data_IF_362996312076
#
_entry.id   IF_362996312076
#
_cell.length_a   1.000
_cell.length_b   1.000
_cell.length_c   1.000
_cell.angle_alpha   90.00
_cell.angle_beta   90.00
_cell.angle_gamma   90.00
#
_symmetry.space_group_name_H-M   'P 1'
#
loop_
_entity.id
_entity.type
_entity.pdbx_description
1 polymer ?
#
# COMPACT_ATOMS: atom_id res chain seq x y z
N UNK A 1 -10.58 -15.79 -9.31
CA UNK A 1 -10.31 -14.43 -9.34
C UNK A 1 -11.47 -13.39 -9.63
N UNK A 2 -12.08 -13.39 -8.70
CA UNK A 2 -13.15 -12.18 -9.05
C UNK A 2 -12.63 -11.08 -9.15
N UNK A 3 -12.96 -10.40 -11.11
CA UNK A 3 -12.74 -9.27 -11.25
C UNK A 3 -14.30 -8.28 -10.90
N UNK A 4 -13.48 -7.67 -10.07
CA UNK A 4 -14.86 -6.80 -9.30
C UNK A 4 -15.24 -5.77 -10.25
N UNK A 5 -16.03 -5.56 -11.46
CA UNK A 5 -16.08 -4.54 -12.19
C UNK A 5 -16.92 -3.67 -11.48
N UNK A 6 -16.61 -2.02 -11.33
CA UNK A 6 -17.82 -1.19 -11.42
C UNK A 6 -18.86 -1.29 -12.59
N UNK A 7 -19.88 -1.39 -12.10
CA UNK A 7 -20.61 -1.39 -13.37
C UNK A 7 -21.45 -0.47 -13.27
N UNK A 8 -21.03 0.90 -13.89
CA UNK A 8 -21.70 1.80 -14.15
C UNK A 8 -21.72 2.01 -15.63
N UNK A 9 -22.67 2.27 -16.54
CA UNK A 9 -22.42 2.73 -17.88
C UNK A 9 -22.04 3.82 -18.48
N UNK A 10 -21.02 4.09 -18.39
CA UNK A 10 -20.59 5.57 -19.22
C UNK A 10 -19.22 5.13 -20.08
N UNK A 11 -19.30 5.71 -21.19
CA UNK A 11 -18.70 5.15 -22.38
C UNK A 11 -17.03 5.36 -21.89
N UNK A 12 -15.98 4.79 -21.98
CA UNK A 12 -14.73 4.57 -21.60
C UNK A 12 -13.92 6.23 -22.60
N UNK A 13 -14.01 6.91 -22.48
CA UNK A 13 -12.74 7.87 -22.50
C UNK A 13 -11.29 7.98 -22.18
N UNK A 14 -10.39 7.31 -22.66
CA UNK A 14 -8.98 7.49 -22.60
C UNK A 14 -8.95 7.31 -20.82
N UNK A 15 -8.49 5.69 -20.24
CA UNK A 15 -8.35 5.49 -18.84
C UNK A 15 -7.05 5.44 -18.68
N UNK A 16 -6.98 5.86 -17.39
CA UNK A 16 -5.71 6.06 -16.70
C UNK A 16 -5.42 4.73 -16.16
N UNK A 17 -4.45 3.94 -15.68
CA UNK A 17 -4.19 2.75 -15.06
C UNK A 17 -3.28 3.04 -14.10
N UNK A 18 -4.54 2.38 -12.42
CA UNK A 18 -3.97 2.30 -11.50
C UNK A 18 -3.79 1.19 -10.77
N UNK A 19 -2.67 0.73 -10.24
CA UNK A 19 -2.62 -1.08 -9.22
C UNK A 19 -2.24 -0.74 -7.53
N UNK A 20 -3.85 -0.92 -7.41
CA UNK A 20 -3.76 -0.73 -5.64
C UNK A 20 -3.69 -1.83 -5.18
N UNK A 21 -2.40 -1.87 -4.64
CA UNK A 21 -2.26 -3.24 -3.90
C UNK A 21 -3.02 -2.58 -2.84
N UNK A 22 -3.95 -3.53 -2.18
CA UNK A 22 -4.50 -3.62 -1.21
C UNK A 22 -4.53 -4.86 -0.39
N UNK A 23 -3.47 -4.58 1.10
CA UNK A 23 -3.27 -5.71 1.59
C UNK A 23 -4.30 -5.74 2.47
N UNK A 24 -4.70 -7.13 2.71
CA UNK A 24 -6.02 -7.50 3.23
C UNK A 24 -5.21 -8.98 4.24
N UNK A 25 -4.94 -8.56 5.63
CA UNK A 25 -4.81 -9.66 6.74
C UNK A 25 -6.09 -10.69 6.98
N UNK A 26 -7.14 -9.86 6.76
CA UNK A 26 -8.73 -10.79 6.84
C UNK A 26 -9.63 -10.29 5.65
N UNK A 27 -10.57 -10.84 5.07
CA UNK A 27 -11.46 -10.48 3.85
C UNK A 27 -13.17 -9.83 4.43
N UNK A 28 -12.79 -9.68 5.64
CA UNK A 28 -13.47 -8.78 5.66
C UNK A 28 -12.90 -6.73 5.73
N UNK A 29 -11.59 -6.72 5.01
CA UNK A 29 -10.79 -5.77 5.20
C UNK A 29 -10.90 -5.23 3.34
N UNK A 30 -11.17 -5.96 2.56
CA UNK A 30 -11.34 -6.10 1.22
C UNK A 30 -12.72 -4.74 1.41
N UNK A 31 -13.49 -5.12 1.39
CA UNK A 31 -15.03 -4.35 1.32
C UNK A 31 -14.49 -2.98 1.87
N UNK A 32 -13.74 -2.61 3.00
CA UNK A 32 -13.61 -1.05 3.72
C UNK A 32 -12.63 -0.15 3.21
N UNK A 33 -12.14 -0.65 1.68
CA UNK A 33 -11.35 0.28 1.33
C UNK A 33 -11.85 0.81 -0.77
N UNK A 34 -12.96 0.60 -0.91
CA UNK A 34 -13.93 0.91 -1.54
C UNK A 34 -13.56 2.59 -1.96
N UNK A 35 -13.85 3.72 -0.81
CA UNK A 35 -14.18 4.82 -1.08
C UNK A 35 -12.82 5.16 -2.28
N UNK A 36 -11.90 5.21 -1.74
CA UNK A 36 -10.97 5.73 -2.49
C UNK A 36 -10.45 4.67 -3.88
N UNK A 37 -10.71 3.69 -4.31
CA UNK A 37 -10.98 2.79 -5.64
C UNK A 37 -12.28 3.36 -6.32
N UNK A 38 -13.45 3.69 -5.91
CA UNK A 38 -14.64 4.47 -6.35
C UNK A 38 -14.09 5.91 -7.01
N UNK A 39 -13.42 6.76 -6.19
CA UNK A 39 -13.09 8.12 -6.43
C UNK A 39 -12.62 8.22 -7.69
N UNK A 40 -11.07 7.41 -7.57
CA UNK A 40 -10.35 7.03 -9.08
C UNK A 40 -10.89 6.27 -10.13
N UNK A 41 -12.24 5.34 -10.02
CA UNK A 41 -12.42 5.08 -10.98
C UNK A 41 -13.61 6.50 -11.38
N UNK A 42 -14.10 7.06 -10.70
CA UNK A 42 -15.21 8.00 -10.93
C UNK A 42 -14.18 8.95 -12.11
N UNK A 43 -13.06 9.19 -11.17
CA UNK A 43 -11.80 10.46 -12.21
C UNK A 43 -11.44 9.60 -13.28
N UNK A 44 -12.11 8.61 -13.78
CA UNK A 44 -11.12 8.28 -15.33
C UNK A 44 -10.27 6.69 -14.97
N UNK A 45 -10.13 6.37 -13.85
CA UNK A 45 -8.72 5.67 -13.76
C UNK A 45 -9.41 4.10 -13.69
N UNK A 46 -8.85 3.24 -14.45
CA UNK A 46 -8.64 1.59 -14.32
C UNK A 46 -8.21 1.32 -13.25
N UNK A 47 -8.67 0.90 -12.06
CA UNK A 47 -8.70 0.25 -10.69
C UNK A 47 -7.90 -1.08 -10.25
N UNK A 48 -7.35 -1.63 -10.52
CA UNK A 48 -7.15 -3.39 -9.95
C UNK A 48 -7.22 -3.41 -8.66
N UNK A 49 -7.53 -4.24 -7.80
CA UNK A 49 -6.67 -4.78 -6.88
C UNK A 49 -6.78 -6.10 -6.84
N UNK A 50 -5.85 -6.87 -5.19
CA UNK A 50 -5.59 -8.56 -5.34
C UNK A 50 -5.82 -8.42 -4.25
N UNK A 51 -6.74 -10.10 -4.16
CA UNK A 51 -6.02 -10.71 -2.61
C UNK A 51 -4.97 -10.81 -2.60
N UNK A 52 -3.59 -11.13 -1.88
CA UNK A 52 -2.20 -11.54 -2.06
C UNK A 52 -2.43 -13.10 -1.51
N UNK A 53 -1.58 -13.47 -2.34
CA UNK A 53 -1.19 -15.30 -2.47
C UNK A 53 -0.79 -15.72 -1.05
N UNK A 54 0.45 -14.84 -0.12
CA UNK A 54 0.98 -15.23 0.56
C UNK A 54 0.16 -14.79 2.44
N UNK A 55 -0.57 -13.37 1.59
CA UNK A 55 -0.99 -12.75 3.17
C UNK A 55 -2.49 -12.76 2.69
N UNK A 56 -3.90 -13.75 2.80
CA UNK A 56 -4.89 -13.55 2.46
C UNK A 56 -5.57 -14.30 3.84
N UNK A 57 -6.56 -13.93 4.21
CA UNK A 57 -7.43 -14.59 5.26
C UNK A 57 -8.01 -15.99 4.76
N UNK A 58 -8.17 -16.60 3.31
CA UNK A 58 -8.74 -17.11 2.59
C UNK A 58 -7.65 -18.51 2.75
N UNK A 59 -6.07 -18.12 2.51
CA UNK A 59 -5.32 -19.57 3.06
C UNK A 59 -5.32 -20.23 4.30
N UNK A 60 -6.36 -21.18 4.50
CA UNK A 60 -5.62 -21.57 5.78
C UNK A 60 -4.34 -21.90 6.20
N UNK A 61 -3.88 -21.75 7.45
CA UNK A 61 -2.63 -22.19 7.90
C UNK A 61 -1.67 -21.27 6.71
N UNK A 62 -1.70 -20.47 6.22
CA UNK A 62 -0.85 -19.76 5.48
C UNK A 62 -0.21 -18.66 6.58
N UNK A 63 1.23 -18.36 5.79
CA UNK A 63 1.94 -17.58 7.40
C UNK A 63 1.63 -16.07 6.91
N UNK A 64 0.26 -15.91 7.14
CA UNK A 64 -0.01 -14.47 7.49
C UNK A 64 -0.05 -12.97 7.99
N UNK A 65 0.89 -13.56 8.85
CA UNK A 65 1.70 -12.34 9.65
C UNK A 65 3.71 -12.47 9.52
N UNK A 66 3.94 -13.19 8.44
CA UNK A 66 4.87 -13.57 8.29
C UNK A 66 6.18 -12.47 7.27
N UNK A 67 7.66 -12.14 7.09
CA UNK A 67 8.04 -11.91 6.78
C UNK A 67 8.12 -12.40 5.33
N UNK A 68 7.79 -14.01 5.09
CA UNK A 68 7.55 -14.16 3.82
C UNK A 68 6.21 -13.81 3.33
N UNK A 69 5.32 -13.25 3.75
CA UNK A 69 4.28 -12.75 3.00
C UNK A 69 4.57 -11.41 2.77
N UNK A 70 5.06 -10.93 3.28
CA UNK A 70 5.32 -9.29 3.09
C UNK A 70 6.47 -9.10 1.34
N UNK A 71 7.28 -10.19 2.05
CA UNK A 71 8.04 -10.60 0.36
C UNK A 71 7.88 -10.69 -1.22
N UNK A 72 6.52 -12.19 -1.17
CA UNK A 72 5.84 -12.14 -2.01
C UNK A 72 4.47 -11.07 -2.88
N UNK A 73 4.11 -9.89 -1.86
CA UNK A 73 3.41 -8.99 -2.07
C UNK A 73 3.84 -8.51 -3.21
N UNK A 74 5.23 -7.87 -3.61
CA UNK A 74 5.88 -6.98 -4.96
C UNK A 74 5.88 -7.68 -5.98
N UNK A 75 5.88 -9.28 -5.91
CA UNK A 75 5.53 -10.33 -6.64
C UNK A 75 4.32 -10.35 -7.08
N UNK A 76 3.38 -10.55 -6.38
CA UNK A 76 2.10 -10.42 -6.61
C UNK A 76 1.53 -8.99 -7.70
N UNK A 77 2.13 -7.84 -7.25
CA UNK A 77 1.28 -6.45 -7.76
C UNK A 77 1.78 -6.79 -9.11
N UNK A 78 3.52 -7.20 -9.29
CA UNK A 78 4.09 -7.01 -10.46
C UNK A 78 3.21 -8.08 -11.73
N UNK A 79 3.13 -9.15 -11.41
CA UNK A 79 1.83 -10.08 -11.78
C UNK A 79 0.77 -9.58 -12.40
N UNK A 80 -0.06 -9.13 -11.18
CA UNK A 80 -1.56 -7.95 -11.91
C UNK A 80 -0.90 -6.71 -12.78
N UNK A 81 -0.10 -6.11 -12.22
CA UNK A 81 0.27 -5.26 -13.60
C UNK A 81 0.46 -5.94 -14.85
N UNK A 82 0.94 -6.71 -14.97
CA UNK A 82 1.55 -7.53 -16.39
C UNK A 82 0.01 -8.62 -16.67
N UNK A 83 -1.02 -8.98 -15.86
CA UNK A 83 -2.20 -8.81 -16.44
C UNK A 83 -2.71 -8.34 -17.05
N UNK A 84 -3.09 -7.51 -16.26
CA UNK A 84 -3.67 -5.82 -16.71
C UNK A 84 -3.44 -5.52 -17.75
N UNK A 85 -2.24 -5.11 -18.34
CA UNK A 85 -1.56 -4.55 -19.12
C UNK A 85 -2.00 -5.94 -20.79
N UNK A 86 -1.92 -7.06 -20.75
CA UNK A 86 -1.62 -8.40 -21.68
C UNK A 86 -2.73 -9.19 -21.99
N UNK A 87 -3.98 -9.37 -20.64
CA UNK A 87 -4.45 -10.34 -20.51
C UNK A 87 -6.39 -9.89 -19.87
N UNK A 88 -6.02 -8.56 -19.53
CA UNK A 88 -7.41 -8.10 -18.90
C UNK A 88 -7.93 -7.95 -20.79
N UNK A 89 -9.62 -8.06 -20.90
CA UNK A 89 -10.30 -7.76 -22.43
C UNK A 89 -9.84 -6.51 -22.02
N UNK A 90 -9.87 -5.23 -21.98
CA UNK A 90 -9.87 -4.16 -22.48
C UNK A 90 -8.35 -3.44 -22.01
N UNK A 91 -7.56 -4.30 -22.04
CA UNK A 91 -5.97 -3.76 -22.24
C UNK A 91 -5.40 -3.33 -23.01
N UNK A 92 -6.12 -3.17 -24.17
CA UNK A 92 -5.81 -2.20 -25.59
C UNK A 92 -5.87 -0.30 -24.92
N UNK A 93 -6.81 -0.16 -24.16
CA UNK A 93 -6.90 1.19 -23.60
C UNK A 93 -6.69 1.53 -22.40
N UNK A 94 -5.00 0.48 -22.28
CA UNK A 94 -4.36 1.15 -21.17
C UNK A 94 -3.05 1.15 -21.27
N UNK A 95 -2.61 2.81 -20.67
CA UNK A 95 -1.37 3.52 -20.87
C UNK A 95 -0.21 2.60 -19.64
N UNK A 96 0.51 2.06 -20.50
CA UNK A 96 1.11 0.92 -19.31
C UNK A 96 2.77 2.15 -18.85
N UNK A 97 2.90 3.77 -19.53
CA UNK A 97 3.69 4.71 -19.07
C UNK A 97 2.57 5.28 -17.95
N UNK A 98 1.34 5.26 -17.49
CA UNK A 98 0.76 5.98 -16.79
C UNK A 98 0.03 5.14 -15.64
N UNK A 99 1.16 4.48 -14.69
CA UNK A 99 0.85 3.33 -13.93
C UNK A 99 0.97 3.73 -12.22
N UNK A 100 0.00 4.27 -12.00
CA UNK A 100 -0.30 4.68 -10.39
C UNK A 100 -0.26 3.68 -9.13
N UNK A 101 0.16 3.56 -8.07
CA UNK A 101 0.12 2.71 -7.29
C UNK A 101 -0.34 3.54 -5.63
N UNK A 102 -1.38 2.64 -5.27
CA UNK A 102 -1.55 3.35 -3.54
C UNK A 102 -1.43 2.15 -2.71
N UNK A 103 -0.86 2.46 -1.65
CA UNK A 103 -0.86 1.31 -0.69
C UNK A 103 -1.12 1.82 0.65
N UNK A 104 -1.54 1.42 1.68
CA UNK A 104 -1.69 1.62 2.93
C UNK A 104 -1.40 0.51 3.53
N UNK A 105 -0.31 0.52 5.12
CA UNK A 105 -0.04 0.31 5.77
C UNK A 105 0.78 -0.81 5.45
N UNK A 106 0.60 -2.39 5.38
CA UNK A 106 1.66 -3.01 4.60
C UNK A 106 1.35 -3.21 3.00
N UNK A 107 0.48 -2.42 2.68
CA UNK A 107 0.42 -1.81 0.87
C UNK A 107 1.27 -0.85 0.84
N UNK A 108 1.62 -0.15 2.39
CA UNK A 108 2.63 1.33 1.67
C UNK A 108 4.28 0.81 1.81
N UNK A 109 4.41 -0.38 2.51
CA UNK A 109 5.35 -1.29 2.36
C UNK A 109 5.71 -1.69 1.22
N UNK A 110 4.82 -2.64 0.41
CA UNK A 110 5.17 -2.89 -0.63
C UNK A 110 4.96 -1.70 -1.94
N UNK A 111 4.09 -1.00 -1.66
CA UNK A 111 4.50 0.39 -2.46
C UNK A 111 6.13 0.98 -2.39
N UNK A 112 6.57 1.19 -1.37
CA UNK A 112 8.16 1.46 -1.16
C UNK A 112 8.74 0.41 -1.60
N UNK A 113 8.64 -0.78 -1.59
CA UNK A 113 9.51 -1.35 -2.27
C UNK A 113 9.50 -1.68 -3.85
N UNK A 114 8.64 -1.34 -4.22
CA UNK A 114 8.06 -1.32 -6.04
C UNK A 114 8.47 -0.34 -6.30
N UNK A 115 8.74 0.70 -5.97
CA UNK A 115 9.04 2.02 -6.51
C UNK A 115 10.86 2.16 -6.39
N UNK A 116 11.43 0.90 -5.28
CA UNK A 116 12.95 0.88 -5.18
C UNK A 116 13.90 1.06 -4.14
N UNK A 117 12.75 0.65 -2.49
CA UNK A 117 13.40 0.98 -1.61
C UNK A 117 13.40 -0.75 -1.07
N UNK A 118 14.47 -0.74 -0.05
CA UNK A 118 14.74 -1.77 0.49
C UNK A 118 14.56 -1.93 1.56
N UNK A 119 14.35 -2.57 2.28
CA UNK A 119 13.74 -2.51 3.75
C UNK A 119 14.42 -3.76 4.32
N UNK A 120 15.62 -3.44 5.64
CA UNK A 120 15.74 -3.99 6.53
C UNK A 120 15.12 -5.07 7.83
N UNK A 121 14.54 -6.15 7.61
CA UNK A 121 13.66 -6.69 8.67
C UNK A 121 14.34 -6.74 10.19
N UNK A 122 15.99 -6.85 10.14
CA UNK A 122 16.19 -6.73 11.19
C UNK A 122 16.74 -5.73 12.20
N UNK A 123 15.37 -4.58 11.74
CA UNK A 123 14.97 -3.58 12.55
C UNK A 123 13.88 -3.60 13.32
N UNK A 124 13.17 -4.62 13.01
CA UNK A 124 11.40 -4.90 13.07
C UNK A 124 11.79 -5.52 14.61
N UNK A 125 11.23 -4.74 15.79
CA UNK A 125 10.88 -5.35 16.85
C UNK A 125 10.89 -6.88 17.28
N UNK A 126 11.45 -7.83 18.15
CA UNK A 126 11.15 -9.16 17.96
C UNK A 126 9.78 -9.03 18.65
N UNK A 127 8.98 -10.02 18.07
CA UNK A 127 7.47 -10.67 18.55
C UNK A 127 7.49 -10.90 19.63
N UNK A 128 6.51 -10.45 20.43
CA UNK A 128 6.47 -11.28 22.19
C UNK A 128 6.56 -12.45 22.03
N UNK A 129 6.18 -13.51 21.60
CA UNK A 129 6.29 -14.89 20.91
C UNK A 129 7.18 -15.74 20.00
N UNK A 130 8.16 -14.46 19.83
CA UNK A 130 9.38 -15.14 18.85
C UNK A 130 10.64 -15.64 20.15
N UNK A 131 11.15 -16.25 19.44
CA UNK A 131 12.30 -16.83 20.16
C UNK A 131 13.82 -15.65 20.51
N UNK A 132 13.30 -14.66 19.88
CA UNK A 132 14.58 -13.31 20.08
C UNK A 132 13.49 -12.79 21.40
N UNK A 133 12.88 -12.57 21.52
CA UNK A 133 12.32 -11.95 22.74
C UNK A 133 12.65 -12.14 24.01
N UNK A 134 12.54 -13.84 23.98
CA UNK A 134 13.09 -14.27 25.32
C UNK A 134 14.86 -14.54 25.59
N UNK A 135 15.20 -14.78 24.21
CA UNK A 135 16.79 -15.55 24.10
C UNK A 135 17.40 -14.71 22.66
N UNK A 136 17.34 -13.38 22.92
CA UNK A 136 17.90 -12.79 21.66
C UNK A 136 19.18 -13.37 21.25
N UNK A 137 19.84 -13.87 21.61
CA UNK A 137 21.37 -14.32 21.73
C UNK A 137 21.33 -16.24 21.60
N UNK A 138 20.02 -16.19 21.27
CA UNK A 138 19.87 -18.52 21.39
C UNK A 138 19.85 -18.50 20.07
N UNK A 139 20.13 -20.29 20.01
CA UNK A 139 19.79 -20.67 18.42
C UNK A 139 18.87 -20.75 18.21
N UNK A 140 17.56 -20.64 18.63
CA UNK A 140 16.30 -20.35 18.29
C UNK A 140 15.92 -19.16 17.40
N UNK A 141 16.47 -18.27 17.93
CA UNK A 141 16.70 -16.69 17.43
C UNK A 141 18.27 -16.73 16.23
N UNK A 142 18.67 -17.47 16.64
CA UNK A 142 19.93 -17.40 15.47
C UNK A 142 19.52 -18.10 14.17
N UNK A 143 18.43 -19.33 14.23
CA UNK A 143 18.16 -19.99 13.28
C UNK A 143 16.95 -18.83 12.76
N UNK A 144 15.83 -18.28 13.67
CA UNK A 144 14.72 -17.58 12.69
C UNK A 144 15.69 -16.17 11.83
N UNK A 145 16.88 -15.28 12.36
CA UNK A 145 17.20 -14.95 11.69
C UNK A 145 18.09 -14.96 10.41
N UNK A 146 18.75 -16.32 10.54
CA UNK A 146 19.18 -17.29 9.15
C UNK A 146 18.03 -17.20 8.07
N UNK A 147 16.93 -17.63 8.35
CA UNK A 147 15.84 -17.92 7.67
C UNK A 147 15.32 -16.69 7.30
N UNK A 148 15.62 -15.49 7.52
CA UNK A 148 14.87 -13.93 7.33
C UNK A 148 15.83 -13.93 6.48
N UNK A 149 16.96 -14.06 6.87
CA UNK A 149 18.37 -13.41 5.71
C UNK A 149 18.18 -14.43 4.11
N UNK A 150 18.21 -16.08 4.17
CA UNK A 150 17.66 -17.13 2.89
C UNK A 150 16.51 -16.18 2.09
N UNK A 151 15.44 -16.15 3.23
CA UNK A 151 14.07 -15.06 2.41
C UNK A 151 14.56 -14.06 1.81
N UNK A 152 15.17 -13.01 2.11
CA UNK A 152 15.41 -11.63 1.69
C UNK A 152 16.68 -11.46 0.90
N UNK A 153 17.48 -13.35 0.43
CA UNK A 153 18.08 -13.27 -0.52
C UNK A 153 17.47 -13.35 -2.04
N UNK A 154 15.84 -13.18 -1.82
CA UNK A 154 15.26 -13.56 -2.63
C UNK A 154 15.72 -11.82 -3.77
N UNK A 155 15.97 -11.72 -4.62
CA UNK A 155 15.49 -10.22 -4.65
C UNK A 155 14.30 -9.47 -4.69
N UNK A 156 14.28 -8.66 -4.38
CA UNK A 156 13.25 -7.25 -3.98
C UNK A 156 12.66 -7.45 -5.06
N UNK A 157 11.07 -7.40 -5.95
CA UNK A 157 10.64 -6.72 -7.02
C UNK A 157 10.37 -5.52 -7.31
N UNK A 158 11.00 -4.46 -7.93
CA UNK A 158 11.00 -3.51 -8.25
C UNK A 158 10.35 -3.19 -9.29
N UNK A 159 9.11 -2.42 -9.82
CA UNK A 159 8.19 -2.41 -11.25
C UNK A 159 8.39 -0.91 -11.52
N UNK A 160 8.97 -0.61 -12.59
CA UNK A 160 9.58 0.73 -13.24
C UNK A 160 8.65 1.22 -13.77
N UNK A 161 7.67 0.36 -14.11
CA UNK A 161 6.61 1.03 -14.37
C UNK A 161 5.47 2.10 -13.92
N UNK A 162 5.34 1.92 -12.19
CA UNK A 162 4.94 2.33 -11.56
C UNK A 162 5.51 4.02 -11.95
N UNK A 163 4.69 5.03 -12.10
CA UNK A 163 4.89 6.70 -12.07
C UNK A 163 4.82 7.40 -11.19
N UNK A 164 3.57 6.65 -10.32
CA UNK A 164 3.22 7.78 -8.77
C UNK A 164 3.20 6.84 -7.95
N UNK A 165 3.23 7.34 -6.72
CA UNK A 165 3.09 6.06 -5.66
C UNK A 165 2.24 6.93 -4.48
N UNK A 166 0.86 6.71 -3.95
CA UNK A 166 0.44 7.32 -2.90
C UNK A 166 0.66 5.95 -1.46
N UNK A 167 1.34 6.43 -0.06
CA UNK A 167 1.51 5.77 0.65
C UNK A 167 1.16 6.03 1.31
N UNK A 168 -0.27 5.91 2.34
CA UNK A 168 -0.62 6.10 3.49
C UNK A 168 -0.14 5.29 4.73
N UNK A 169 0.59 5.65 5.72
CA UNK A 169 0.81 5.60 6.98
C UNK A 169 1.57 3.69 6.81
N UNK A 170 2.58 3.68 6.07
CA UNK A 170 3.31 2.59 6.02
C UNK A 170 4.01 1.43 6.95
N UNK A 171 4.14 0.54 7.65
CA UNK A 171 4.68 -0.67 7.58
C UNK A 171 6.56 -0.05 7.28
N UNK A 172 6.72 1.32 8.24
CA UNK A 172 7.92 2.14 8.34
C UNK A 172 9.41 1.94 8.91
N UNK A 173 9.24 1.13 10.15
CA UNK A 173 10.26 0.85 10.76
C UNK A 173 11.54 0.08 10.25
N UNK A 174 11.13 -0.67 9.12
CA UNK A 174 11.70 -1.61 8.52
C UNK A 174 13.03 -1.04 7.27
N UNK A 175 12.85 0.05 7.35
CA UNK A 175 13.64 1.76 5.94
C UNK A 175 14.34 2.59 6.99
N UNK A 176 15.02 2.83 6.58
CA UNK A 176 16.11 3.94 6.42
C UNK A 176 16.55 4.39 5.45
N UNK A 177 17.73 5.47 5.38
CA UNK A 177 18.37 6.32 4.59
C UNK A 177 18.77 5.82 3.28
N UNK A 178 19.81 4.33 3.79
CA UNK A 178 20.60 3.70 3.11
C UNK A 178 19.49 3.22 1.81
N UNK A 179 18.30 1.98 2.41
CA UNK A 179 17.62 1.24 1.67
C UNK A 179 16.63 2.15 1.40
N UNK A 180 16.33 3.64 1.37
CA UNK A 180 15.49 4.50 0.57
C UNK A 180 16.29 5.09 -0.46
N UNK A 181 17.66 5.63 -0.52
CA UNK A 181 18.08 6.10 -1.48
C UNK A 181 17.94 6.03 -3.14
N UNK A 182 17.42 4.63 -3.49
CA UNK A 182 17.10 4.13 -4.72
C UNK A 182 15.55 4.65 -5.40
N UNK A 183 14.15 5.19 -4.59
CA UNK A 183 13.08 5.73 -4.78
C UNK A 183 13.33 7.04 -5.10
N UNK A 184 12.95 7.32 -6.48
CA UNK A 184 13.04 7.87 -7.33
C UNK A 184 11.51 8.82 -8.30
N UNK A 185 10.70 7.44 -7.70
CA UNK A 185 9.41 7.78 -8.14
C UNK A 185 8.65 8.74 -6.76
N UNK A 186 7.47 10.30 -8.07
CA UNK A 186 7.06 10.65 -7.15
C UNK A 186 5.86 10.27 -5.91
N UNK A 187 5.82 10.32 -4.75
CA UNK A 187 5.43 9.84 -3.64
C UNK A 187 4.54 11.05 -2.77
N UNK A 188 3.27 10.71 -2.85
CA UNK A 188 2.38 11.35 -1.80
C UNK A 188 2.33 10.36 -0.85
N UNK A 189 2.98 11.15 0.39
CA UNK A 189 3.44 10.39 1.80
C UNK A 189 2.25 10.77 3.17
N UNK A 190 1.16 10.16 3.35
CA UNK A 190 0.48 9.89 4.62
C UNK A 190 1.08 9.47 6.18
N UNK A 191 0.70 10.38 7.05
CA UNK A 191 0.65 9.43 8.58
C UNK A 191 -0.38 10.23 8.99
N UNK A 192 -1.25 8.97 9.87
CA UNK A 192 -1.94 9.29 11.16
C UNK A 192 -1.38 9.62 12.15
N UNK A 193 -1.85 11.05 13.29
CA UNK A 193 -1.25 11.82 14.26
C UNK A 193 -0.81 10.38 15.44
N UNK A 194 -1.88 10.07 15.18
CA UNK A 194 -1.19 8.64 16.80
C UNK A 194 -1.20 7.85 16.52
N UNK A 195 -1.02 7.02 14.88
CA UNK A 195 -0.44 5.89 15.37
C UNK A 195 -1.31 4.59 14.98
N UNK A 196 -0.44 3.58 15.18
CA UNK A 196 -1.17 2.52 15.75
C UNK A 196 -0.75 1.30 15.33
N UNK A 197 -0.97 -0.22 15.18
CA UNK A 197 -0.60 -1.27 14.91
C UNK A 197 0.91 -1.48 14.49
N UNK A 198 1.53 -0.78 15.53
CA UNK A 198 3.63 -1.28 15.32
C UNK A 198 3.79 0.12 14.18
N UNK A 199 3.00 1.40 13.90
CA UNK A 199 3.24 2.51 12.41
C UNK A 199 3.00 3.48 13.92
N UNK A 200 3.99 4.67 13.78
CA UNK A 200 3.95 5.59 15.01
C UNK A 200 4.24 6.75 13.59
N UNK A 201 3.60 8.16 14.39
CA UNK A 201 4.08 9.27 12.79
C UNK A 201 5.59 9.49 12.87
N UNK A 202 6.00 9.48 13.93
CA UNK A 202 8.02 9.70 14.18
C UNK A 202 8.27 8.57 12.90
N UNK A 203 7.68 7.02 13.06
CA UNK A 203 8.45 6.45 11.70
C UNK A 203 7.90 6.61 10.60
N UNK A 204 6.93 7.00 9.81
CA UNK A 204 6.24 7.69 8.97
C UNK A 204 7.37 8.89 8.55
N UNK A 205 7.53 9.96 9.35
CA UNK A 205 8.45 10.83 9.25
C UNK A 205 9.89 10.72 9.05
N UNK A 206 10.05 9.77 9.69
CA UNK A 206 11.59 9.11 9.00
C UNK A 206 11.82 8.57 7.80
N UNK A 207 10.78 8.53 7.02
CA UNK A 207 10.74 7.80 5.57
C UNK A 207 11.05 9.02 5.03
N UNK A 208 10.17 10.27 5.48
CA UNK A 208 9.40 11.56 4.46
C UNK A 208 10.70 12.11 4.64
N UNK A 209 11.95 12.30 5.88
CA UNK A 209 13.14 12.79 6.02
C UNK A 209 14.23 12.09 4.94
N UNK A 210 14.43 10.31 5.06
CA UNK A 210 15.09 9.50 4.33
C UNK A 210 15.19 9.95 2.74
N UNK A 211 14.15 9.77 2.38
CA UNK A 211 13.71 9.99 0.82
C UNK A 211 14.18 11.14 0.23
N UNK A 212 15.28 10.56 -1.02
CA UNK A 212 15.86 11.22 -1.74
C UNK A 212 15.46 12.14 -2.43
N UNK A 213 13.95 12.65 -2.65
CA UNK A 213 13.04 13.49 -3.17
C UNK A 213 12.53 13.92 -2.23
N UNK A 214 11.94 15.03 -1.26
CA UNK A 214 10.82 15.40 -0.81
C UNK A 214 9.22 14.43 -1.23
N UNK A 215 8.83 13.98 -0.30
CA UNK A 215 7.51 13.89 -0.57
C UNK A 215 6.30 14.66 -0.88
N UNK A 216 5.40 14.69 -1.52
CA UNK A 216 4.35 15.52 -0.81
C UNK A 216 3.63 14.96 0.30
N UNK A 217 3.88 15.75 1.31
CA UNK A 217 3.61 15.00 3.01
C UNK A 217 2.59 15.71 3.32
N UNK A 218 1.42 14.54 3.86
CA UNK A 218 0.21 14.65 4.51
C UNK A 218 0.50 14.24 5.92
N UNK A 219 -0.90 15.18 6.54
CA UNK A 219 -0.87 14.36 8.06
C UNK A 219 -2.21 14.13 8.28
N UNK A 220 -2.98 13.57 8.55
CA UNK A 220 -4.63 12.63 8.69
C UNK A 220 -4.15 13.39 10.79
N UNK A 221 -4.93 14.55 10.56
CA UNK A 221 -5.02 15.07 12.40
C UNK A 221 -6.12 14.45 12.43
N UNK A 222 -5.87 14.40 14.06
CA UNK A 222 -6.90 13.01 14.70
C UNK A 222 -7.02 11.74 14.90
N UNK A 223 -6.17 11.40 13.15
CA UNK A 223 -6.77 9.71 12.90
C UNK A 223 -5.18 8.47 13.17
N UNK A 224 -6.07 7.52 13.79
CA UNK A 224 -4.95 6.30 14.18
C UNK A 224 -5.17 5.90 12.66
N UNK A 225 -4.44 4.94 12.98
CA UNK A 225 -3.39 4.09 11.98
C UNK A 225 -4.72 3.68 11.01
N UNK A 226 -6.03 3.30 11.94
CA UNK A 226 -7.15 2.68 10.99
C UNK A 226 -8.25 3.60 10.56
N UNK A 227 -7.99 4.81 10.92
CA UNK A 227 -8.82 5.63 10.54
C UNK A 227 -8.21 5.83 8.39
N UNK A 228 -7.19 5.30 8.22
CA UNK A 228 -7.44 4.88 6.10
C UNK A 228 -8.35 4.02 6.15
N UNK A 229 -8.77 3.11 6.50
CA UNK A 229 -10.16 2.20 6.31
C UNK A 229 -11.46 2.94 6.32
N UNK A 230 -11.84 2.26 5.28
CA UNK A 230 -13.31 2.78 4.81
C UNK A 230 -14.12 2.30 6.52
N UNK A 231 -15.41 3.26 6.80
CA UNK A 231 -16.09 3.48 7.71
C UNK A 231 -16.83 2.16 7.95
N UNK A 232 -16.93 1.62 9.51
CA UNK A 232 -17.38 0.24 9.80
C UNK A 232 -19.08 0.57 9.62
N UNK A 233 -19.14 -0.76 9.24
CA UNK A 233 -20.90 -0.97 9.42
C UNK A 233 -21.02 -1.54 10.99
N UNK A 234 -22.40 -0.74 11.58
CA UNK A 234 -22.73 -1.13 13.07
C UNK A 234 -21.72 -2.97 13.44
N UNK A 235 -22.72 -3.64 12.99
CA UNK A 235 -22.38 -5.04 13.15
C UNK A 235 -20.80 -5.46 12.94
N UNK A 236 -19.80 -3.84 11.93
CA UNK A 236 -18.21 -4.43 11.92
C UNK A 236 -17.33 -3.75 13.19
N UNK A 237 -18.43 -2.80 13.92
CA UNK A 237 -18.06 -2.07 15.46
C UNK A 237 -18.15 -3.01 16.16
N UNK A 238 -18.90 -3.45 16.17
CA UNK A 238 -18.92 -4.87 17.39
C UNK A 238 -18.44 -5.70 17.32
N UNK A 239 -17.80 -6.31 16.24
CA UNK A 239 -16.79 -7.36 16.25
C UNK A 239 -15.42 -6.83 15.93
N UNK A 240 -15.33 -6.32 15.81
CA UNK A 240 -14.01 -5.16 15.45
C UNK A 240 -13.90 -4.33 15.97
N UNK A 241 -13.62 -3.64 17.21
CA UNK A 241 -13.97 -2.00 17.51
C UNK A 241 -12.36 -1.71 17.10
N UNK A 242 -11.45 -2.23 17.97
CA UNK A 242 -10.29 -1.90 17.75
C UNK A 242 -9.94 -1.36 16.46
N UNK A 243 -10.64 -1.58 15.44
CA UNK A 243 -10.34 -1.12 13.43
C UNK A 243 -11.16 -0.31 13.58
N UNK A 244 -11.96 -0.29 13.95
CA UNK A 244 -13.48 0.80 13.55
C UNK A 244 -13.82 1.93 14.03
N UNK A 245 -13.60 2.16 16.05
CA UNK A 245 -13.56 2.72 16.86
C UNK A 245 -12.49 4.08 16.04
N UNK A 246 -13.13 4.90 15.95
CA UNK A 246 -12.14 6.57 15.72
C UNK A 246 -11.66 6.91 17.06
N UNK A 247 -10.60 8.20 16.74
CA UNK A 247 -10.32 8.43 18.14
C UNK A 247 -11.11 9.73 18.39
N UNK A 248 -11.71 10.26 19.35
CA UNK A 248 -11.97 11.52 19.99
C UNK A 248 -12.10 12.73 18.96
N UNK A 249 -12.84 13.07 18.01
CA UNK A 249 -12.75 14.51 17.06
C UNK A 249 -12.33 13.99 15.60
N UNK A 250 -12.08 12.90 15.56
CA UNK A 250 -11.75 12.40 14.19
C UNK A 250 -12.97 11.72 13.69
N UNK A 251 -13.57 12.91 12.54
CA UNK A 251 -14.63 12.31 11.58
C UNK A 251 -14.02 11.59 10.32
N UNK A 252 -14.17 10.02 10.56
CA UNK A 252 -13.42 9.22 9.10
C UNK A 252 -14.28 9.38 8.10
N UNK A 253 -15.58 9.78 7.89
CA UNK A 253 -16.36 10.28 6.41
C UNK A 253 -15.75 11.56 6.19
N UNK A 254 -15.95 12.59 6.47
CA UNK A 254 -15.21 13.60 6.47
C UNK A 254 -13.55 13.36 5.89
N UNK A 255 -12.55 13.05 6.70
CA UNK A 255 -11.41 12.75 6.06
C UNK A 255 -11.28 12.09 4.76
N UNK A 256 -12.08 11.10 4.61
CA UNK A 256 -11.72 9.88 3.38
C UNK A 256 -12.58 10.98 2.06
N UNK A 257 -13.69 11.85 2.11
CA UNK A 257 -13.76 12.90 1.05
C UNK A 257 -12.68 13.92 0.87
N UNK A 258 -12.13 14.07 1.68
CA UNK A 258 -10.66 14.85 1.41
C UNK A 258 -9.80 14.00 0.80
N UNK A 259 -9.43 13.46 1.61
CA UNK A 259 -8.28 11.88 1.05
C UNK A 259 -8.04 11.52 -0.05
N UNK A 260 -9.78 10.97 -0.18
CA UNK A 260 -9.66 10.50 -1.93
C UNK A 260 -9.83 11.53 -2.94
N UNK A 261 -9.93 13.09 -2.45
CA UNK A 261 -9.86 14.01 -3.83
C UNK A 261 -8.41 14.57 -4.17
N UNK A 262 -7.80 14.59 -2.74
CA UNK A 262 -5.92 14.30 -2.96
C UNK A 262 -5.46 13.58 -3.43
N UNK A 263 -5.88 12.30 -3.28
CA UNK A 263 -4.94 10.78 -3.92
C UNK A 263 -5.65 11.13 -5.64
N UNK A 264 -6.92 11.46 -5.93
CA UNK A 264 -7.33 11.97 -7.26
C UNK A 264 -6.11 13.26 -7.99
N UNK A 265 -6.32 14.10 -6.88
CA UNK A 265 -5.17 14.83 -7.65
C UNK A 265 -3.87 14.76 -7.54
N UNK A 266 -3.86 14.12 -7.33
CA UNK A 266 -2.09 13.53 -6.91
C UNK A 266 -1.99 13.20 -8.32
N UNK A 267 -2.87 11.48 -8.24
CA UNK A 267 -2.35 11.22 -10.02
C UNK A 267 -2.43 11.59 -10.79
N UNK A 268 -4.06 12.11 -10.86
CA UNK A 268 -3.84 13.66 -12.43
C UNK A 268 -2.76 14.39 -12.53
N UNK A 269 -2.08 14.85 -11.35
CA UNK A 269 -0.80 15.42 -11.83
C UNK A 269 0.38 14.90 -12.60
N UNK A 270 0.59 13.58 -11.42
CA UNK A 270 1.77 12.88 -12.01
C UNK A 270 1.36 11.66 -12.88
N UNK A 271 0.15 11.61 -13.37
CA UNK A 271 -0.18 10.56 -14.43
C UNK A 271 -0.71 11.29 -16.04
N UNK A 272 -0.94 12.69 -15.89
CA UNK A 272 -1.49 13.21 -17.01
C UNK A 272 -0.42 12.89 -18.17
N UNK A 273 -1.36 13.18 -19.21
CA UNK A 273 -0.56 12.90 -20.44
C UNK A 273 0.81 14.05 -20.67
N UNK A 274 1.71 13.95 -21.18
CA UNK A 274 2.90 15.29 -21.34
C UNK A 274 2.11 15.44 -22.64
N UNK A 275 1.82 17.24 -22.72
CA UNK A 275 1.34 17.95 -23.57
C UNK A 275 2.32 17.86 -24.64
N UNK A 276 2.11 17.49 -25.48
CA UNK A 276 2.92 17.65 -27.30
C UNK A 276 2.55 18.94 -27.26
N UNK A 277 3.80 19.85 -27.18
CA UNK A 277 4.06 20.90 -27.59
C UNK A 277 3.66 21.26 -29.20
N UNK A 278 2.44 21.45 -29.88
CA UNK A 278 2.49 21.54 -31.26
C UNK A 278 3.34 22.63 -31.73
N UNK A 279 4.49 22.03 -32.28
CA UNK A 279 5.17 23.06 -33.05
C UNK A 279 5.01 24.16 -33.53
N UNK A 280 5.22 25.58 -33.48
CA UNK A 280 4.60 26.77 -33.73
C UNK A 280 5.42 26.96 -35.86
#
# INVERSE_FOLDING_TARGET
METGTCEGGQRYRRLQSIACALPTPQNRLSRRRRPAAEALADAGFVVAAINHSGDSYQVRGGPNDSIAALATRTTDIRRLIGHMLRQWPAHVSLDDRRIGFYGFSRGGYTGLVLIGARPDFERLPPLPSSPCASAPQGLACAGMRQRFRELLATPLVHDTRIKAAVIADPLSTVFDAEGLKNVATPIQLWASAYGGDGVTPESVAAIRRSLPTAPDWRLADKAGHFGFLASCSPAQLASDPGICRDSPGFDRIAFHAAFNAEIVAFFQRHLAKERVASPR
#
